data_IF_644018032442
#
_entry.id   IF_644018032442
#
_cell.length_a   1.000
_cell.length_b   1.000
_cell.length_c   1.000
_cell.angle_alpha   90.00
_cell.angle_beta   90.00
_cell.angle_gamma   90.00
#
_symmetry.space_group_name_H-M   'P 1'
#
loop_
_entity.id
_entity.type
_entity.pdbx_description
1 polymer ?
#
# COMPACT_ATOMS: atom_id res chain seq x y z
N UNK A 1 10.58 38.63 3.04
CA UNK A 1 11.54 37.66 3.61
C UNK A 1 11.04 36.77 4.81
N UNK A 2 10.48 35.91 4.42
CA UNK A 2 9.57 35.37 5.96
C UNK A 2 10.66 33.69 6.05
N UNK A 3 11.27 33.89 7.00
CA UNK A 3 12.56 33.10 7.67
C UNK A 3 11.54 31.75 7.42
N UNK A 4 12.63 30.12 6.19
CA UNK A 4 12.11 29.04 6.81
C UNK A 4 12.55 28.72 8.69
N UNK A 5 11.75 28.88 9.06
CA UNK A 5 11.93 28.24 10.81
C UNK A 5 12.48 26.17 10.42
N UNK A 6 13.20 26.06 10.43
CA UNK A 6 14.24 24.87 10.14
C UNK A 6 14.37 24.31 11.49
N UNK A 7 12.95 23.34 11.82
CA UNK A 7 13.28 22.74 13.34
C UNK A 7 14.25 22.10 13.52
N UNK A 8 14.97 22.11 14.46
CA UNK A 8 16.57 21.37 15.03
C UNK A 8 16.00 19.81 14.56
N UNK A 9 17.20 19.02 14.62
CA UNK A 9 17.57 17.76 13.99
C UNK A 9 17.12 17.05 15.24
N UNK A 10 17.33 17.13 16.25
CA UNK A 10 17.04 16.29 17.78
C UNK A 10 15.82 16.20 17.89
N UNK A 11 14.77 16.90 17.46
CA UNK A 11 13.41 16.34 17.59
C UNK A 11 12.91 15.63 16.27
N UNK A 12 13.17 15.64 15.31
CA UNK A 12 13.11 14.57 14.47
C UNK A 12 13.49 12.75 14.40
N UNK A 13 14.65 12.73 15.04
CA UNK A 13 15.02 11.02 15.67
C UNK A 13 13.94 10.75 16.41
N UNK A 14 13.64 11.62 17.46
CA UNK A 14 12.56 11.34 18.67
C UNK A 14 11.27 10.99 18.21
N UNK A 15 10.58 12.12 17.13
CA UNK A 15 9.53 11.16 16.08
C UNK A 15 9.37 9.95 15.99
N UNK A 16 10.29 9.52 15.17
CA UNK A 16 10.32 8.15 14.73
C UNK A 16 10.76 7.20 15.63
N UNK A 17 11.28 7.72 16.71
CA UNK A 17 11.65 6.28 17.81
C UNK A 17 10.65 6.44 19.08
N UNK A 18 10.12 7.29 18.87
CA UNK A 18 8.52 7.46 19.59
C UNK A 18 7.81 6.72 18.87
N UNK A 19 7.15 6.72 17.46
CA UNK A 19 6.40 6.11 16.71
C UNK A 19 6.65 4.67 16.38
N UNK A 20 7.68 4.02 17.08
CA UNK A 20 8.17 2.46 16.59
C UNK A 20 7.87 2.43 18.35
N UNK A 21 7.98 3.22 19.48
CA UNK A 21 7.87 2.68 20.70
C UNK A 21 6.34 2.27 20.72
N UNK A 22 5.48 3.04 20.36
CA UNK A 22 4.16 2.62 20.18
C UNK A 22 3.43 1.81 19.79
N UNK A 23 4.65 1.31 18.53
CA UNK A 23 4.01 0.06 17.71
C UNK A 23 4.31 -1.01 18.68
N UNK A 24 5.15 -1.36 19.37
CA UNK A 24 5.44 -2.18 20.20
C UNK A 24 4.31 -2.43 21.69
N UNK A 25 3.63 -1.58 21.47
CA UNK A 25 2.42 -1.86 22.62
C UNK A 25 1.43 -2.96 21.75
N UNK A 26 0.89 -3.35 23.15
CA UNK A 26 -0.15 -4.24 23.24
C UNK A 26 -1.58 -3.67 22.58
N UNK A 27 -1.76 -2.28 23.10
CA UNK A 27 -2.72 -1.75 22.70
C UNK A 27 -2.97 -1.39 21.34
N UNK A 28 -4.26 -1.70 20.97
CA UNK A 28 -4.99 -1.21 19.39
C UNK A 28 -4.51 0.15 19.30
N UNK A 29 -5.16 1.09 20.18
CA UNK A 29 -5.44 2.27 19.98
C UNK A 29 -3.68 3.29 19.97
N UNK A 30 -2.96 2.53 21.00
CA UNK A 30 -1.32 2.97 20.91
C UNK A 30 -0.72 2.73 19.85
N UNK A 31 -0.89 1.79 19.14
CA UNK A 31 -0.46 1.28 17.91
C UNK A 31 -0.95 2.34 16.59
N UNK A 32 -2.06 2.47 16.24
CA UNK A 32 -2.55 3.00 15.73
C UNK A 32 -2.06 4.28 15.39
N UNK A 33 -2.02 4.93 16.97
CA UNK A 33 -1.20 6.40 17.10
C UNK A 33 0.13 5.95 16.55
N UNK A 34 1.02 5.21 17.04
CA UNK A 34 2.15 5.38 16.28
C UNK A 34 2.71 5.10 14.77
N UNK A 35 0.97 4.39 13.99
CA UNK A 35 1.35 4.65 12.82
C UNK A 35 1.13 5.90 12.32
N UNK A 36 0.01 6.97 12.77
CA UNK A 36 -0.30 7.85 12.29
C UNK A 36 0.98 8.94 12.54
N UNK A 37 1.65 8.72 14.26
CA UNK A 37 3.03 10.24 14.40
C UNK A 37 3.90 9.75 13.21
N UNK A 38 4.44 8.51 12.90
CA UNK A 38 5.46 7.96 11.80
C UNK A 38 4.88 8.55 10.31
N UNK A 39 3.78 8.49 10.12
CA UNK A 39 3.02 8.95 8.52
C UNK A 39 3.15 10.42 8.72
N UNK A 40 2.65 11.17 9.97
CA UNK A 40 2.48 12.89 9.83
C UNK A 40 4.40 13.09 9.81
N UNK A 41 4.88 12.85 10.53
CA UNK A 41 6.94 13.17 10.69
C UNK A 41 7.22 12.41 9.30
N UNK A 42 6.86 11.62 8.59
CA UNK A 42 7.39 11.39 6.90
C UNK A 42 6.54 12.38 6.08
N UNK A 43 5.86 12.59 6.06
CA UNK A 43 4.96 13.64 5.50
C UNK A 43 5.40 14.58 5.44
N UNK A 44 6.02 15.28 6.90
CA UNK A 44 6.65 16.53 7.35
C UNK A 44 7.90 16.53 6.35
N UNK A 45 8.31 15.44 6.30
CA UNK A 45 9.76 15.61 5.49
C UNK A 45 9.77 15.58 3.84
N UNK A 46 8.87 15.13 3.89
CA UNK A 46 8.29 15.37 2.11
C UNK A 46 7.81 16.43 1.78
N UNK A 47 7.22 17.27 2.80
CA UNK A 47 6.79 18.51 2.34
C UNK A 47 7.35 19.33 1.18
N UNK A 48 8.95 19.18 1.01
CA UNK A 48 9.70 20.29 0.14
C UNK A 48 9.29 20.11 -1.29
N UNK A 49 7.99 19.69 -1.86
CA UNK A 49 7.26 19.26 -3.36
C UNK A 49 8.30 18.37 -3.83
N UNK A 50 8.89 17.80 -3.42
CA UNK A 50 9.43 16.06 -4.29
C UNK A 50 8.72 15.13 -3.62
N UNK A 51 7.89 14.66 -4.83
CA UNK A 51 7.31 13.48 -4.99
C UNK A 51 8.66 11.88 -4.57
N UNK A 52 8.49 11.23 -4.01
CA UNK A 52 9.70 10.33 -3.21
C UNK A 52 9.46 9.30 -4.72
N UNK A 53 10.18 8.53 -5.64
CA UNK A 53 10.07 8.29 -6.76
C UNK A 53 11.23 6.82 -6.38
N UNK A 54 12.59 6.41 -6.08
CA UNK A 54 13.11 5.58 -6.13
C UNK A 54 14.41 5.53 -4.77
N UNK A 55 14.76 6.55 -4.59
CA UNK A 55 15.80 6.84 -3.45
C UNK A 55 15.54 7.37 -2.39
N UNK A 56 15.02 6.44 -1.26
CA UNK A 56 14.45 6.63 -0.03
C UNK A 56 15.32 6.19 0.79
N UNK A 57 16.23 5.24 0.96
CA UNK A 57 16.97 4.77 1.45
C UNK A 57 17.55 4.87 2.98
N UNK A 58 17.46 6.75 3.21
CA UNK A 58 17.71 7.24 4.19
C UNK A 58 16.58 7.72 5.45
N UNK A 59 15.41 7.88 4.39
CA UNK A 59 14.10 7.80 5.35
C UNK A 59 13.88 6.79 6.54
N UNK A 60 14.38 7.21 7.84
CA UNK A 60 13.90 6.05 8.65
C UNK A 60 12.66 6.05 9.40
N UNK A 61 11.20 6.63 8.86
CA UNK A 61 10.12 6.68 9.65
C UNK A 61 9.39 5.58 8.12
N UNK A 62 9.95 6.25 6.68
CA UNK A 62 9.64 4.92 5.91
C UNK A 62 10.00 3.60 5.96
N UNK A 63 11.19 3.47 6.19
CA UNK A 63 11.45 1.77 6.37
C UNK A 63 11.18 2.15 7.98
N UNK A 64 10.73 2.14 8.98
CA UNK A 64 10.30 1.80 10.07
C UNK A 64 8.63 0.98 9.64
N UNK A 65 8.06 2.05 8.87
CA UNK A 65 6.02 1.89 8.14
C UNK A 65 6.75 0.76 7.01
N UNK A 66 7.38 0.18 6.19
CA UNK A 66 7.98 -0.70 5.69
C UNK A 66 8.33 -1.84 6.58
N UNK A 67 9.21 -2.39 7.30
CA UNK A 67 9.20 -2.91 8.63
C UNK A 67 7.94 -3.59 9.22
N UNK A 68 7.18 -2.94 9.33
CA UNK A 68 6.05 -2.89 10.36
C UNK A 68 4.76 -3.01 9.86
N UNK A 69 4.69 -2.92 7.92
CA UNK A 69 3.41 -3.58 7.35
C UNK A 69 4.15 -4.90 7.31
N UNK A 70 4.92 -5.50 8.03
CA UNK A 70 5.16 -7.18 7.72
C UNK A 70 5.55 -7.88 9.30
N UNK A 71 4.83 -6.81 10.09
CA UNK A 71 4.57 -7.44 11.80
C UNK A 71 3.63 -8.49 11.42
N UNK A 72 3.70 -9.34 12.70
CA UNK A 72 2.95 -10.34 13.04
C UNK A 72 1.87 -10.08 13.46
N UNK A 73 1.30 -8.65 14.34
CA UNK A 73 0.13 -8.09 14.61
C UNK A 73 -0.24 -7.59 13.20
N UNK A 74 -1.69 -8.20 13.26
CA UNK A 74 -2.76 -7.95 12.15
C UNK A 74 -2.60 -6.73 12.24
N UNK A 75 -3.48 -5.64 13.53
CA UNK A 75 -3.06 -4.06 13.65
C UNK A 75 -2.03 -3.19 12.70
N UNK A 76 -0.87 -3.88 13.33
CA UNK A 76 0.32 -3.01 13.47
C UNK A 76 0.53 -2.88 11.91
N UNK A 77 0.36 -4.42 11.31
CA UNK A 77 0.31 -4.45 9.36
C UNK A 77 -0.41 -3.34 8.76
N UNK A 78 -1.75 -3.38 9.21
CA UNK A 78 -2.95 -3.16 8.36
C UNK A 78 -2.62 -1.57 8.49
N UNK A 79 -2.58 -1.31 10.00
CA UNK A 79 -2.17 0.82 10.19
C UNK A 79 -0.72 0.95 9.59
N UNK A 80 0.14 0.34 9.34
CA UNK A 80 1.31 0.85 8.89
C UNK A 80 1.34 0.58 7.38
N UNK A 81 0.43 -0.62 6.73
CA UNK A 81 0.68 -0.11 5.31
C UNK A 81 -0.51 0.58 5.07
N UNK A 82 -1.62 1.03 5.40
CA UNK A 82 -2.47 2.28 5.36
C UNK A 82 -1.84 3.49 5.76
N UNK A 83 -0.74 3.90 6.41
CA UNK A 83 -0.41 5.06 6.63
C UNK A 83 0.73 5.35 5.29
N UNK A 84 1.21 4.44 4.56
CA UNK A 84 1.81 4.58 3.27
C UNK A 84 1.09 4.77 2.01
N UNK A 85 -0.45 3.89 2.22
CA UNK A 85 -1.52 4.39 1.25
C UNK A 85 -1.62 6.07 1.18
N UNK A 86 -2.14 6.00 2.49
CA UNK A 86 -2.33 7.67 2.52
C UNK A 86 -1.54 8.72 1.94
N UNK A 87 0.19 8.37 2.21
CA UNK A 87 1.03 8.94 1.26
C UNK A 87 1.14 8.98 -0.18
N UNK A 88 1.23 7.69 -0.74
CA UNK A 88 0.46 7.79 -2.17
C UNK A 88 -0.83 8.67 -2.43
N UNK A 89 -1.73 8.97 -1.90
CA UNK A 89 -3.30 9.21 -1.87
C UNK A 89 -2.73 11.10 -2.13
N UNK A 90 -1.75 11.47 -0.53
CA UNK A 90 -1.68 12.58 -0.60
C UNK A 90 -0.36 13.05 -1.77
N UNK A 91 -0.10 12.60 -2.64
CA UNK A 91 0.82 12.63 -3.73
C UNK A 91 2.17 12.88 -3.37
N UNK A 92 2.62 12.31 -2.12
CA UNK A 92 4.22 12.48 -1.28
C UNK A 92 4.69 11.79 -1.89
N UNK A 93 4.26 10.08 -1.94
CA UNK A 93 5.27 9.06 -2.15
C UNK A 93 4.24 8.85 -3.70
N UNK A 94 5.38 7.92 -4.68
CA UNK A 94 4.91 7.68 -6.19
C UNK A 94 4.18 6.30 -6.30
N UNK A 95 3.14 5.99 -7.11
CA UNK A 95 2.42 5.01 -7.21
C UNK A 95 3.20 3.75 -7.44
N UNK A 96 4.41 3.57 -8.28
CA UNK A 96 4.91 2.34 -8.95
C UNK A 96 5.63 1.87 -7.49
N UNK A 97 6.50 2.93 -7.03
CA UNK A 97 7.44 3.01 -5.78
C UNK A 97 6.88 1.97 -4.66
N UNK A 98 5.61 2.12 -4.04
CA UNK A 98 5.39 1.64 -3.21
C UNK A 98 4.45 0.34 -3.36
N UNK A 99 3.84 0.60 -4.70
CA UNK A 99 2.99 -0.74 -5.07
C UNK A 99 4.59 -1.89 -5.35
N UNK A 100 6.06 -1.00 -5.98
CA UNK A 100 7.01 -2.34 -5.77
C UNK A 100 6.85 -2.93 -4.39
N UNK A 101 7.15 -1.83 -3.53
CA UNK A 101 7.73 -2.08 -2.03
C UNK A 101 6.70 -3.32 -1.52
N UNK A 102 5.55 -2.95 -1.83
CA UNK A 102 5.02 -4.07 -1.32
C UNK A 102 4.65 -5.12 -1.90
N UNK A 103 4.67 -5.26 -2.92
CA UNK A 103 5.38 -7.13 -3.54
C UNK A 103 6.29 -7.66 -3.61
N UNK A 104 6.67 -6.74 -3.38
CA UNK A 104 8.61 -7.11 -2.43
C UNK A 104 8.81 -7.87 -1.29
N UNK A 105 7.80 -7.24 -0.28
CA UNK A 105 7.98 -7.26 1.21
C UNK A 105 6.77 -8.51 1.68
N UNK A 106 6.40 -9.10 0.76
CA UNK A 106 4.90 -10.31 0.66
C UNK A 106 5.29 -11.89 0.75
N UNK A 107 5.63 -11.84 -0.23
CA UNK A 107 6.81 -13.31 0.31
C UNK A 107 7.22 -13.36 1.48
N UNK A 108 8.17 -12.68 1.84
CA UNK A 108 8.97 -12.68 3.40
C UNK A 108 7.70 -12.72 4.29
N UNK A 109 6.36 -12.43 4.56
CA UNK A 109 5.48 -11.84 5.43
C UNK A 109 4.99 -13.26 6.19
N UNK A 110 4.85 -13.46 7.24
CA UNK A 110 4.19 -14.20 7.59
C UNK A 110 2.48 -13.94 7.75
N UNK A 111 1.90 -12.38 8.12
CA UNK A 111 0.89 -12.17 7.35
C UNK A 111 0.49 -10.96 6.56
N UNK A 112 0.42 -11.33 5.38
CA UNK A 112 -0.46 -10.60 4.20
C UNK A 112 -1.55 -9.57 4.09
N UNK A 113 -2.24 -9.78 5.08
CA UNK A 113 -3.81 -9.51 4.56
C UNK A 113 -3.50 -7.98 4.89
N UNK A 114 -2.62 -7.13 5.56
CA UNK A 114 -2.21 -5.96 5.73
C UNK A 114 -1.77 -5.57 4.68
N UNK A 115 -0.70 -5.90 3.70
CA UNK A 115 -0.47 -5.65 2.83
C UNK A 115 -0.96 -5.95 1.23
N UNK A 116 -1.98 -7.17 1.29
CA UNK A 116 -2.74 -7.54 0.51
C UNK A 116 -3.88 -6.40 0.60
N UNK A 117 -4.24 -5.61 1.56
CA UNK A 117 -5.03 -4.84 1.40
C UNK A 117 -4.89 -3.17 1.24
N UNK A 118 -3.51 -2.85 1.49
CA UNK A 118 -2.63 -1.95 0.89
C UNK A 118 -2.74 -1.84 -0.79
N UNK A 119 -2.13 -3.30 -1.48
CA UNK A 119 -2.28 -2.75 -2.60
C UNK A 119 -3.48 -2.93 -3.24
N UNK A 120 -4.60 -3.51 -2.49
CA UNK A 120 -6.17 -3.46 -3.14
C UNK A 120 -6.65 -1.87 -3.07
N UNK A 121 -5.92 -1.40 -1.92
CA UNK A 121 -6.36 0.15 -1.85
C UNK A 121 -5.55 0.96 -2.84
N UNK A 122 -4.32 0.44 -3.09
CA UNK A 122 -3.61 1.49 -4.16
C UNK A 122 -4.41 0.97 -5.74
N UNK A 123 -4.45 0.18 -6.39
CA UNK A 123 -5.57 -0.58 -7.37
C UNK A 123 -6.76 -0.04 -7.31
N UNK A 124 -7.34 0.43 -5.95
CA UNK A 124 -8.50 1.54 -6.49
C UNK A 124 -7.71 2.79 -6.88
N UNK A 125 -7.19 3.17 -6.11
CA UNK A 125 -7.05 4.71 -6.29
C UNK A 125 -6.20 4.86 -7.63
N UNK A 126 -5.32 3.98 -8.49
CA UNK A 126 -4.87 3.82 -9.66
C UNK A 126 -6.02 4.14 -10.61
N UNK A 127 -7.51 3.45 -10.53
CA UNK A 127 -8.36 4.07 -11.24
C UNK A 127 -8.40 5.18 -11.47
N UNK A 128 -9.01 6.04 -10.32
CA UNK A 128 -9.05 7.92 -10.16
C UNK A 128 -7.61 8.29 -10.81
N UNK A 129 -6.28 7.85 -10.66
CA UNK A 129 -5.36 8.37 -11.00
C UNK A 129 -5.43 8.15 -12.98
N UNK A 130 -5.64 7.47 -13.05
CA UNK A 130 -5.74 6.99 -14.80
C UNK A 130 -6.95 7.65 -15.27
N UNK A 131 -7.98 7.80 -14.57
CA UNK A 131 -9.63 8.81 -15.04
C UNK A 131 -8.98 9.92 -15.25
N UNK A 132 -8.27 10.44 -14.54
CA UNK A 132 -7.83 11.93 -13.98
C UNK A 132 -7.01 12.58 -15.68
N UNK A 133 -5.85 11.74 -15.34
CA UNK A 133 -4.76 11.59 -16.43
C UNK A 133 -5.20 11.77 -17.67
N UNK A 134 -6.19 10.57 -18.05
CA UNK A 134 -6.52 9.79 -19.38
C UNK A 134 -8.31 10.41 -20.01
N UNK A 135 -8.73 10.64 -19.01
CA UNK A 135 -10.62 11.24 -19.45
C UNK A 135 -10.82 9.92 -19.12
N UNK A 136 -10.62 8.88 -19.04
CA UNK A 136 -11.55 7.16 -19.19
C UNK A 136 -10.41 6.43 -18.74
N UNK A 137 -10.78 5.98 -17.43
CA UNK A 137 -9.78 4.42 -17.36
C UNK A 137 -9.67 3.29 -18.22
N UNK A 138 -8.53 2.81 -18.38
CA UNK A 138 -8.20 1.67 -19.55
C UNK A 138 -7.18 1.02 -18.27
N UNK A 139 -7.62 -0.58 -18.01
CA UNK A 139 -6.61 -0.91 -17.46
C UNK A 139 -5.21 -1.55 -17.91
N UNK A 140 -4.08 -1.00 -17.21
CA UNK A 140 -2.87 -0.87 -17.10
C UNK A 140 -2.13 -2.33 -17.63
N UNK A 141 -3.30 -3.47 -16.95
CA UNK A 141 -2.20 -4.88 -16.45
C UNK A 141 -2.61 -5.69 -17.85
N UNK A 142 -1.81 -6.74 -18.19
CA UNK A 142 -2.56 -7.74 -18.95
C UNK A 142 -2.28 -9.20 -18.82
N UNK A 143 -2.29 -10.09 -19.24
CA UNK A 143 -1.48 -11.47 -18.48
C UNK A 143 -0.03 -12.18 -18.93
N UNK A 144 0.36 -11.14 -19.53
CA UNK A 144 1.72 -11.72 -20.18
C UNK A 144 2.70 -10.74 -19.94
N UNK A 145 3.09 -9.51 -20.23
CA UNK A 145 3.84 -8.52 -20.26
C UNK A 145 3.92 -7.64 -18.87
N UNK A 146 2.76 -7.13 -18.27
CA UNK A 146 2.43 -6.84 -17.03
C UNK A 146 1.68 -7.12 -16.27
N UNK A 147 1.75 -8.64 -15.58
CA UNK A 147 0.82 -9.33 -14.99
C UNK A 147 0.18 -8.10 -13.38
N UNK A 148 -1.13 -8.44 -13.59
CA UNK A 148 -2.09 -7.47 -12.48
C UNK A 148 -1.02 -7.94 -11.27
N UNK A 149 -1.18 -7.24 -10.02
CA UNK A 149 -0.59 -7.34 -9.16
C UNK A 149 -1.23 -8.20 -8.59
N UNK A 150 -2.39 -8.50 -7.99
CA UNK A 150 -2.94 -9.94 -7.82
C UNK A 150 -2.45 -11.44 -8.30
N UNK A 151 -1.56 -11.30 -9.61
CA UNK A 151 -1.55 -12.50 -10.13
C UNK A 151 -0.01 -12.37 -9.79
N UNK A 152 0.60 -11.30 -9.68
CA UNK A 152 2.13 -11.39 -9.11
C UNK A 152 2.31 -12.18 -7.80
N UNK A 153 1.20 -11.60 -7.03
CA UNK A 153 0.94 -12.42 -5.08
C UNK A 153 0.54 -13.31 -5.16
N UNK A 154 0.03 -14.11 -6.27
CA UNK A 154 -0.86 -15.48 -6.56
C UNK A 154 0.41 -16.32 -6.67
N UNK A 155 1.53 -15.89 -7.60
CA UNK A 155 2.03 -16.60 -8.74
C UNK A 155 3.01 -17.05 -7.32
N UNK A 156 3.69 -15.73 -6.43
CA UNK A 156 4.47 -15.88 -5.55
C UNK A 156 4.52 -16.77 -4.28
N UNK A 157 3.07 -16.39 -3.81
CA UNK A 157 2.36 -16.93 -2.76
C UNK A 157 1.05 -17.47 -3.35
N UNK A 158 1.43 -19.03 -3.35
CA UNK A 158 0.04 -19.53 -3.95
C UNK A 158 -1.00 -19.90 -2.21
N UNK A 159 -0.65 -19.52 -1.67
CA UNK A 159 -1.65 -19.20 -0.09
C UNK A 159 -2.70 -18.32 -0.11
N UNK A 160 -1.90 -17.02 -0.20
CA UNK A 160 -2.41 -16.11 -0.50
C UNK A 160 -4.00 -16.23 -0.77
N UNK A 161 -4.45 -17.06 -2.48
CA UNK A 161 -4.98 -17.08 -2.91
C UNK A 161 -6.89 -17.05 -2.07
N UNK A 162 -7.03 -17.37 -0.98
CA UNK A 162 -8.16 -17.00 -0.70
C UNK A 162 -8.50 -15.95 -0.05
N UNK A 163 -7.83 -15.05 0.45
CA UNK A 163 -7.46 -13.93 0.95
C UNK A 163 -7.51 -12.83 -0.63
N UNK A 164 -7.05 -12.94 -1.42
CA UNK A 164 -7.08 -12.47 -2.79
C UNK A 164 -8.52 -12.47 -3.23
N UNK A 165 -9.79 -13.89 -3.36
CA UNK A 165 -9.95 -13.93 -3.57
C UNK A 165 -11.67 -12.86 -3.01
N UNK A 166 -11.62 -13.19 -1.41
CA UNK A 166 -12.24 -12.45 -0.19
C UNK A 166 -12.12 -10.51 -0.75
N UNK A 167 -10.88 -10.52 -1.34
CA UNK A 167 -10.75 -8.97 -2.00
C UNK A 167 -11.30 -8.77 -2.92
N UNK A 168 -11.26 -9.38 -3.80
CA UNK A 168 -12.20 -9.48 -5.34
C UNK A 168 -13.44 -8.97 -4.95
N UNK A 169 -14.14 -9.85 -4.22
CA UNK A 169 -15.49 -10.01 -3.48
C UNK A 169 -15.79 -8.41 -2.67
N UNK A 170 -15.08 -8.42 -1.92
CA UNK A 170 -15.29 -7.49 -1.13
C UNK A 170 -15.42 -6.15 -2.03
N UNK A 171 -14.60 -5.95 -3.12
CA UNK A 171 -14.24 -4.92 -3.85
C UNK A 171 -15.22 -4.63 -5.11
N UNK A 172 -15.54 -5.74 -5.54
CA UNK A 172 -17.21 -5.89 -6.35
C UNK A 172 -18.44 -5.52 -5.62
N UNK A 173 -18.37 -5.69 -3.93
CA UNK A 173 -19.59 -5.28 -3.57
C UNK A 173 -19.34 -3.76 -3.24
N UNK A 174 -18.55 -3.18 -3.28
CA UNK A 174 -17.64 -1.72 -3.19
C UNK A 174 -17.49 -1.38 -1.75
N UNK A 175 -17.44 -2.18 -1.04
CA UNK A 175 -17.19 -2.24 0.31
C UNK A 175 -15.97 -1.52 0.80
N UNK A 176 -14.88 -1.43 -0.54
CA UNK A 176 -13.42 -0.80 0.11
C UNK A 176 -13.26 0.89 -1.03
N UNK A 177 -14.48 1.28 -1.90
CA UNK A 177 -14.18 2.61 -2.81
C UNK A 177 -15.45 2.88 -3.48
N UNK A 178 -15.38 4.39 -3.91
CA UNK A 178 -16.52 4.55 -4.37
C UNK A 178 -16.57 4.78 -6.18
N UNK A 179 -15.52 4.07 -6.60
CA UNK A 179 -15.60 3.69 -7.96
C UNK A 179 -16.41 3.39 -8.38
N UNK A 180 -17.00 3.51 -10.14
CA UNK A 180 -17.71 2.92 -10.75
C UNK A 180 -17.30 1.21 -11.03
N UNK A 181 -18.66 0.61 -10.72
CA UNK A 181 -18.22 -0.74 -10.74
C UNK A 181 -17.83 -1.08 -12.04
N UNK A 182 -18.01 -0.55 -13.21
CA UNK A 182 -17.56 -1.23 -14.47
C UNK A 182 -15.96 -0.91 -14.82
N UNK A 183 -15.44 0.10 -14.26
CA UNK A 183 -14.19 0.35 -14.16
C UNK A 183 -13.45 -0.61 -12.91
N UNK A 184 -14.03 -0.86 -11.38
CA UNK A 184 -13.33 -1.93 -10.86
C UNK A 184 -13.78 -3.72 -11.30
N UNK A 185 -14.79 -3.77 -12.53
CA UNK A 185 -14.43 -5.03 -13.21
C UNK A 185 -13.23 -5.08 -14.54
N UNK A 186 -13.29 -4.10 -14.85
CA UNK A 186 -12.10 -3.63 -16.24
C UNK A 186 -10.52 -3.95 -15.26
N UNK A 187 -10.92 -3.28 -14.09
CA UNK A 187 -9.19 -3.26 -13.47
C UNK A 187 -9.07 -4.95 -13.10
N UNK A 188 -10.13 -5.67 -12.15
CA UNK A 188 -9.80 -6.94 -12.25
C UNK A 188 -10.08 -8.03 -13.16
N UNK A 189 -10.45 -7.74 -14.58
CA UNK A 189 -10.55 -8.48 -15.59
C UNK A 189 -9.19 -9.44 -15.47
N UNK A 190 -8.19 -8.52 -15.61
CA UNK A 190 -7.18 -9.72 -15.75
C UNK A 190 -6.52 -10.55 -14.83
N UNK A 191 -7.08 -10.48 -13.70
CA UNK A 191 -6.92 -11.25 -12.77
C UNK A 191 -8.25 -12.89 -12.56
N UNK A 192 -9.28 -12.15 -12.81
CA UNK A 192 -10.22 -13.02 -13.09
C UNK A 192 -10.02 -13.74 -14.40
N UNK A 193 -9.48 -13.41 -15.36
CA UNK A 193 -9.13 -14.54 -16.29
C UNK A 193 -8.49 -15.50 -16.23
N UNK A 194 -7.13 -14.93 -15.18
CA UNK A 194 -6.58 -15.50 -15.18
C UNK A 194 -6.67 -17.05 -13.99
N UNK A 195 -7.66 -16.59 -13.00
CA UNK A 195 -7.90 -17.41 -11.84
C UNK A 195 -9.00 -18.79 -12.79
N UNK A 196 -9.83 -17.85 -13.65
CA UNK A 196 -10.87 -18.92 -14.69
C UNK A 196 -10.82 -19.49 -15.73
N UNK A 197 -9.33 -19.33 -15.98
CA UNK A 197 -8.43 -19.62 -17.50
C UNK A 197 -7.11 -20.02 -16.98
N UNK A 198 -6.90 -20.72 -15.97
CA UNK A 198 -5.72 -21.81 -15.27
C UNK A 198 -6.64 -23.31 -15.27
N UNK A 199 -5.69 -24.32 -16.40
CA UNK A 199 -6.59 -25.62 -16.37
C UNK A 199 -6.16 -26.36 -14.95
N UNK A 200 -4.91 -25.48 -14.39
CA UNK A 200 -4.21 -26.13 -12.99
C UNK A 200 -4.62 -26.07 -11.72
N UNK A 201 -5.94 -25.13 -11.41
CA UNK A 201 -6.66 -25.10 -10.33
C UNK A 201 -7.65 -26.55 -10.21
N UNK A 202 -7.46 -26.99 -10.95
CA UNK A 202 -8.50 -28.80 -10.83
C UNK A 202 -7.68 -29.49 -11.31
N UNK A 203 -7.03 -30.12 -10.50
CA UNK A 203 -5.77 -31.42 -10.12
C UNK A 203 -5.57 -31.71 -8.28
#
# INVERSE_FOLDING_TARGET
>A
MLSGQQIPPSSKMAAAAEGRAKLSFRNIFVQTQGAYKLRLALAQKLSHGKILKDDAEEIQELNILLEKSADTSLNVSLECSMALVGLVTENKIEFNYMLTKFLNILPSTSNKSGIIHAVTSLLLLQIDLLEHRHGVYKCPYGIGSHPHPFITILKNNPESGHLLIEKVGAVLNKTYGTQDTNQIFKMMKPFLLFILGDPRSST
#
